data_IF_626979676437
#
_entry.id   IF_626979676437
#
_cell.length_a   1.000
_cell.length_b   1.000
_cell.length_c   1.000
_cell.angle_alpha   90.00
_cell.angle_beta   90.00
_cell.angle_gamma   90.00
#
_symmetry.space_group_name_H-M   'P 1'
#
loop_
_entity.id
_entity.type
_entity.pdbx_description
1 polymer ?
#
# COMPACT_ATOMS: atom_id res chain seq x y z
N UNK A 1 -6.28 -9.59 -5.93
CA UNK A 1 -4.82 -9.85 -5.97
C UNK A 1 -4.21 -8.77 -6.24
N UNK A 2 -5.13 -7.70 -7.47
CA UNK A 2 -4.45 -6.75 -8.16
C UNK A 2 -4.08 -5.77 -7.17
N UNK A 3 -4.19 -5.27 -6.26
CA UNK A 3 -3.95 -4.01 -5.50
C UNK A 3 -2.84 -4.22 -4.91
N UNK A 4 -1.93 -5.76 -5.06
CA UNK A 4 -1.12 -5.53 -4.73
C UNK A 4 0.23 -5.27 -5.25
N UNK A 5 0.37 -5.06 -6.48
CA UNK A 5 1.67 -4.41 -7.66
C UNK A 5 1.53 -2.78 -6.83
N UNK A 6 -0.29 -2.61 -7.38
CA UNK A 6 -0.35 -0.99 -6.84
C UNK A 6 0.18 -0.11 -5.27
N UNK A 7 -0.05 -1.06 -4.45
CA UNK A 7 0.67 -0.59 -3.12
C UNK A 7 1.81 -0.78 -2.52
N UNK A 8 2.47 -2.01 -3.25
CA UNK A 8 3.88 -2.37 -3.41
C UNK A 8 5.11 -0.89 -3.84
N UNK A 9 3.97 -0.04 -4.82
CA UNK A 9 4.47 0.93 -5.47
C UNK A 9 4.71 2.09 -4.70
N UNK A 10 3.40 1.70 -4.02
CA UNK A 10 3.05 3.15 -3.45
C UNK A 10 4.44 3.37 -1.91
N UNK A 11 4.54 1.89 -1.64
CA UNK A 11 5.32 2.21 -0.07
C UNK A 11 6.98 2.50 -0.55
N UNK A 12 7.33 1.77 -2.10
CA UNK A 12 8.21 2.21 -2.54
C UNK A 12 8.66 3.66 -2.69
N UNK A 13 7.91 4.62 -3.34
CA UNK A 13 7.75 5.37 -3.21
C UNK A 13 7.61 6.51 -2.25
N UNK A 14 7.09 6.23 -1.35
CA UNK A 14 7.43 6.30 0.34
C UNK A 14 8.39 6.63 1.13
N UNK A 15 9.38 5.01 0.66
CA UNK A 15 10.68 4.81 1.19
C UNK A 15 11.88 5.81 0.41
N UNK A 16 11.41 6.34 -0.87
CA UNK A 16 12.70 7.38 -1.94
C UNK A 16 12.24 9.02 -1.06
N UNK A 17 11.43 9.07 -0.30
CA UNK A 17 11.05 10.05 0.36
C UNK A 17 11.32 11.84 0.04
N UNK A 18 11.25 11.91 -1.05
CA UNK A 18 11.30 12.87 -2.27
C UNK A 18 10.04 13.81 -2.51
N UNK A 19 10.42 15.40 -2.76
CA UNK A 19 9.32 16.25 -3.06
C UNK A 19 8.27 15.66 -4.03
N UNK A 20 8.97 14.80 -4.53
CA UNK A 20 8.53 14.44 -6.20
C UNK A 20 7.75 13.11 -6.22
N UNK A 21 8.19 12.15 -5.09
CA UNK A 21 7.83 10.73 -4.54
C UNK A 21 5.78 11.27 -4.19
N UNK A 22 5.95 12.11 -3.27
CA UNK A 22 4.90 12.96 -2.54
C UNK A 22 4.05 13.50 -3.34
N UNK A 23 4.26 13.80 -4.30
CA UNK A 23 3.17 14.72 -5.29
C UNK A 23 2.98 13.42 -5.76
N UNK A 24 3.21 12.74 -6.43
CA UNK A 24 3.22 11.26 -7.23
C UNK A 24 2.11 10.28 -6.12
N UNK A 25 2.50 10.30 -5.34
CA UNK A 25 1.53 9.35 -4.29
C UNK A 25 0.53 10.44 -3.56
N UNK A 26 0.35 11.52 -3.79
CA UNK A 26 -0.96 12.68 -3.89
C UNK A 26 -2.00 12.68 -4.94
N UNK A 27 -1.15 12.50 -5.91
CA UNK A 27 -1.96 12.63 -7.19
C UNK A 27 -2.80 11.43 -7.59
N UNK A 28 -2.18 10.19 -7.05
CA UNK A 28 -2.74 8.56 -6.92
C UNK A 28 -3.65 8.69 -5.85
N UNK A 29 -3.36 8.74 -4.65
CA UNK A 29 -4.64 8.85 -3.29
C UNK A 29 -5.77 9.60 -3.42
N UNK A 30 -5.17 11.10 -3.51
CA UNK A 30 -6.16 12.05 -3.55
C UNK A 30 -6.26 12.33 -1.99
N UNK A 31 -5.66 12.03 -1.06
CA UNK A 31 -5.71 12.01 0.90
C UNK A 31 -4.59 12.44 1.26
N UNK A 32 -4.31 13.79 1.77
CA UNK A 32 -3.17 13.97 2.31
C UNK A 32 -2.84 13.36 3.58
N UNK A 33 -4.07 13.10 4.67
CA UNK A 33 -4.00 12.93 5.73
C UNK A 33 -3.18 10.91 6.05
N UNK A 34 -3.55 10.31 4.64
CA UNK A 34 -2.66 9.02 4.20
C UNK A 34 -1.47 9.37 3.67
N UNK A 35 -1.54 10.19 2.85
CA UNK A 35 0.06 10.23 2.28
C UNK A 35 1.25 10.55 3.29
N UNK A 36 0.33 11.27 4.53
CA UNK A 36 1.34 11.60 5.48
C UNK A 36 1.53 10.32 6.53
N UNK A 37 0.75 9.66 6.57
CA UNK A 37 1.16 8.36 7.57
C UNK A 37 1.64 7.84 6.45
N UNK A 38 1.59 7.85 5.32
CA UNK A 38 2.50 6.59 4.58
C UNK A 38 4.31 7.03 5.05
N UNK A 39 4.62 8.60 4.71
CA UNK A 39 5.60 8.78 4.86
C UNK A 39 6.35 8.93 6.15
N UNK A 40 5.46 9.41 7.06
CA UNK A 40 5.72 9.28 8.42
C UNK A 40 6.11 8.05 9.19
N UNK A 41 5.08 6.85 8.96
CA UNK A 41 5.17 6.07 9.95
C UNK A 41 5.53 4.83 9.11
N UNK A 42 5.04 4.37 7.75
CA UNK A 42 5.08 2.79 7.10
C UNK A 42 6.52 3.00 6.30
N UNK A 43 6.88 3.86 5.95
CA UNK A 43 7.94 4.33 5.26
C UNK A 43 9.16 4.01 5.94
N UNK A 44 9.55 4.51 7.13
CA UNK A 44 10.31 3.67 8.25
C UNK A 44 10.24 2.74 8.58
N UNK A 45 9.00 2.00 8.89
CA UNK A 45 9.12 0.79 9.43
C UNK A 45 9.76 -0.29 8.12
N UNK A 46 9.65 -0.03 6.95
CA UNK A 46 9.80 -1.05 6.14
C UNK A 46 11.46 -0.39 5.30
N UNK A 47 12.08 0.15 5.48
CA UNK A 47 13.37 1.28 5.22
C UNK A 47 14.40 -0.33 4.37
N UNK A 48 14.37 -1.24 5.37
CA UNK A 48 15.49 -2.59 5.09
C UNK A 48 14.81 -3.07 4.65
N UNK A 49 13.60 -3.39 4.08
CA UNK A 49 12.96 -4.22 3.52
C UNK A 49 13.18 -4.33 2.23
N UNK A 50 13.31 -4.72 0.92
CA UNK A 50 13.57 -4.72 -0.27
C UNK A 50 12.13 -5.81 -1.38
N UNK A 51 10.98 -4.78 -0.45
CA UNK A 51 10.07 -5.45 -1.31
C UNK A 51 9.04 -6.22 -0.67
N UNK A 52 7.96 -6.94 -0.72
CA UNK A 52 6.71 -7.74 0.19
C UNK A 52 5.95 -7.10 1.34
N UNK A 53 6.36 -6.39 0.69
CA UNK A 53 5.24 -5.02 2.31
C UNK A 53 3.98 -5.57 2.68
N UNK A 54 3.31 -6.48 1.57
CA UNK A 54 1.80 -6.60 1.86
C UNK A 54 1.97 -8.59 1.93
N UNK A 55 0.82 -8.79 2.49
CA UNK A 55 0.15 -10.43 2.76
C UNK A 55 -1.31 -10.22 2.45
N UNK A 56 -1.17 -11.47 1.53
CA UNK A 56 -2.85 -11.79 1.48
C UNK A 56 -3.03 -13.03 2.06
N UNK A 57 -4.13 -13.18 2.43
CA UNK A 57 -4.67 -14.32 3.52
C UNK A 57 -5.91 -15.02 2.90
N UNK A 58 -6.14 -15.86 2.36
CA UNK A 58 -7.69 -16.56 2.04
C UNK A 58 -8.47 -16.34 2.86
N UNK A 59 -9.92 -15.75 3.10
CA UNK A 59 -10.55 -15.65 4.31
C UNK A 59 -11.50 -16.60 3.88
N UNK A 60 -12.02 -17.32 3.38
CA UNK A 60 -12.96 -18.34 2.44
C UNK A 60 -14.19 -17.54 1.92
N UNK A 61 -15.31 -18.09 1.59
CA UNK A 61 -16.48 -17.63 0.72
C UNK A 61 -17.62 -16.58 1.11
N UNK A 62 -17.71 -15.49 0.93
CA UNK A 62 -19.23 -14.93 1.22
C UNK A 62 -20.44 -15.44 1.13
N UNK A 63 -20.90 -15.45 2.53
CA UNK A 63 -22.06 -15.58 2.54
C UNK A 63 -23.20 -15.10 1.00
N UNK A 64 -24.11 -15.80 0.53
CA UNK A 64 -25.10 -15.03 -0.19
C UNK A 64 -24.37 -15.51 -1.91
N UNK A 65 -23.29 -14.74 -2.13
CA UNK A 65 -22.83 -14.92 -3.51
C UNK A 65 -21.91 -15.42 -3.30
N UNK A 66 -21.01 -16.48 -2.71
CA UNK A 66 -20.30 -17.30 -2.01
C UNK A 66 -18.57 -16.77 -3.43
N UNK A 67 -18.60 -15.33 -2.87
CA UNK A 67 -17.02 -15.00 -3.34
C UNK A 67 -15.92 -14.84 -2.51
N UNK A 68 -15.32 -15.35 -3.29
CA UNK A 68 -13.49 -16.11 -2.45
C UNK A 68 -13.04 -14.45 -2.13
N UNK A 69 -12.99 -14.61 -0.72
CA UNK A 69 -12.99 -13.71 0.47
C UNK A 69 -11.07 -13.61 0.52
N UNK A 70 -10.56 -12.33 0.73
CA UNK A 70 -8.66 -12.41 1.03
C UNK A 70 -8.70 -11.01 1.66
N UNK A 71 -7.81 -11.14 2.75
CA UNK A 71 -7.51 -10.05 4.10
C UNK A 71 -6.09 -9.73 3.64
#
# INVERSE_FOLDING_TARGET
KDLRPIVEKLVTLGKRGDLHARRQVIAQIGNEGVVKRLFDTIAPRYATRNGGYLRIMKAGFRHGDNAAMAV
#
